data_IF_881400458588
#
_entry.id   IF_881400458588
#
_cell.length_a   1.000
_cell.length_b   1.000
_cell.length_c   1.000
_cell.angle_alpha   90.00
_cell.angle_beta   90.00
_cell.angle_gamma   90.00
#
_symmetry.space_group_name_H-M   'P 1'
#
loop_
_entity.id
_entity.type
_entity.pdbx_description
1 polymer ?
#
# COMPACT_ATOMS: atom_id res chain seq x y z
N UNK A 1 6.84 20.57 29.54
CA UNK A 1 6.10 19.03 29.98
C UNK A 1 6.25 17.91 28.68
N UNK A 2 6.67 16.98 29.26
CA UNK A 2 7.11 15.64 28.25
C UNK A 2 5.26 15.42 27.15
N UNK A 3 5.81 15.14 26.20
CA UNK A 3 4.33 14.72 25.43
C UNK A 3 4.28 13.66 26.04
N UNK A 4 2.51 13.10 25.49
CA UNK A 4 2.84 11.28 26.25
C UNK A 4 2.59 11.18 24.90
N UNK A 5 3.41 9.63 24.38
CA UNK A 5 3.22 9.24 23.38
C UNK A 5 1.99 8.52 23.19
N UNK A 6 1.36 8.46 21.67
CA UNK A 6 0.41 8.11 20.78
C UNK A 6 0.43 7.76 19.78
N UNK A 7 -0.54 6.98 19.23
CA UNK A 7 0.06 6.40 17.85
C UNK A 7 -1.08 7.45 16.95
N UNK A 8 -0.80 7.76 15.77
CA UNK A 8 -1.80 8.48 14.51
C UNK A 8 -3.22 7.61 14.54
N UNK A 9 -3.85 8.08 13.94
CA UNK A 9 -5.07 8.31 14.17
C UNK A 9 -5.71 7.30 12.96
N UNK A 10 -6.60 6.35 13.70
CA UNK A 10 -7.41 5.25 12.27
C UNK A 10 -6.06 4.33 12.83
N UNK A 11 -5.16 3.88 13.31
CA UNK A 11 -4.25 3.08 13.66
C UNK A 11 -4.39 2.19 14.77
N UNK A 12 -3.81 1.19 14.99
CA UNK A 12 -3.79 0.35 16.37
C UNK A 12 -2.65 -0.80 16.21
N UNK A 13 -2.02 -0.92 17.80
CA UNK A 13 -1.04 -1.55 18.09
C UNK A 13 -2.08 -3.13 17.97
N UNK A 14 -1.37 -4.10 17.01
CA UNK A 14 -1.80 -5.82 17.93
C UNK A 14 -0.53 -6.39 18.97
N UNK A 15 -1.43 -6.90 20.20
CA UNK A 15 -0.68 -7.31 21.10
C UNK A 15 -0.21 -8.97 20.32
N UNK A 16 0.95 -9.41 21.29
CA UNK A 16 1.57 -10.88 21.14
C UNK A 16 0.23 -11.64 21.28
N UNK A 17 -0.97 -12.11 21.71
CA UNK A 17 -2.33 -12.98 22.01
C UNK A 17 -3.09 -12.46 20.28
N UNK A 18 -3.33 -10.89 20.31
CA UNK A 18 -3.87 -11.09 19.46
C UNK A 18 -3.15 -10.92 17.89
N UNK A 19 -1.82 -10.92 17.54
CA UNK A 19 -0.92 -11.69 16.45
C UNK A 19 -1.40 -12.53 16.11
N UNK A 20 -1.46 -13.53 17.56
CA UNK A 20 -0.95 -15.19 17.01
C UNK A 20 -2.23 -15.63 16.93
N UNK A 21 -3.64 -14.84 17.31
CA UNK A 21 -4.75 -15.28 16.71
C UNK A 21 -5.17 -14.92 15.25
N UNK A 22 -4.41 -13.97 15.00
CA UNK A 22 -4.35 -13.37 13.63
C UNK A 22 -3.73 -14.44 12.60
N UNK A 23 -2.72 -14.66 12.83
CA UNK A 23 -1.50 -15.67 12.01
C UNK A 23 -2.46 -16.99 12.17
N UNK A 24 -2.66 -17.61 12.94
CA UNK A 24 -3.67 -18.92 12.95
C UNK A 24 -4.41 -18.56 11.84
N UNK A 25 -5.78 -17.62 11.73
CA UNK A 25 -6.30 -17.42 11.00
C UNK A 25 -5.19 -17.35 9.16
N UNK A 26 -4.44 -16.67 9.48
CA UNK A 26 -4.25 -16.00 8.53
C UNK A 26 -3.45 -17.17 7.45
N UNK A 27 -2.73 -18.23 8.17
CA UNK A 27 -2.43 -19.57 8.13
C UNK A 27 -3.17 -20.81 7.78
N UNK A 28 -4.66 -20.89 8.61
CA UNK A 28 -5.45 -21.37 7.58
C UNK A 28 -5.91 -21.19 6.30
N UNK A 29 -5.81 -19.90 6.01
CA UNK A 29 -6.05 -19.42 4.03
C UNK A 29 -5.12 -19.95 3.53
N UNK A 30 -4.07 -19.81 4.17
CA UNK A 30 -2.99 -19.88 3.30
C UNK A 30 -2.87 -21.06 2.68
N UNK A 31 -3.27 -22.15 3.79
CA UNK A 31 -3.58 -23.82 3.91
C UNK A 31 -4.13 -23.73 2.57
N UNK A 32 -5.41 -23.48 2.52
CA UNK A 32 -6.71 -23.73 1.45
C UNK A 32 -5.79 -23.07 0.27
N UNK A 33 -5.30 -22.13 0.29
CA UNK A 33 -4.76 -21.72 -0.89
C UNK A 33 -3.52 -22.32 -1.89
N UNK A 34 -2.46 -23.22 -0.97
CA UNK A 34 -1.77 -23.53 -0.62
C UNK A 34 -2.15 -24.96 -1.80
N UNK A 35 -3.60 -25.76 -1.17
CA UNK A 35 -3.56 -26.94 -1.40
C UNK A 35 -4.58 -26.67 -2.97
N UNK A 36 -5.07 -25.46 -3.22
CA UNK A 36 -5.72 -25.25 -4.53
C UNK A 36 -4.41 -24.65 -5.94
N UNK A 37 -3.32 -24.74 -5.55
CA UNK A 37 -2.37 -24.35 -6.32
C UNK A 37 -2.03 -23.08 -6.56
N UNK A 38 -2.24 -22.18 -5.59
CA UNK A 38 -2.09 -20.58 -5.35
C UNK A 38 -0.57 -20.47 -4.93
N UNK A 39 0.01 -19.62 -5.83
CA UNK A 39 1.76 -18.97 -4.88
C UNK A 39 1.01 -17.75 -4.20
N UNK A 40 2.26 -17.64 -2.91
CA UNK A 40 2.49 -16.34 -2.08
C UNK A 40 2.48 -15.42 -3.31
N UNK A 41 2.62 -13.96 -3.41
CA UNK A 41 2.86 -12.66 -3.60
C UNK A 41 2.86 -11.45 -2.72
N UNK A 42 4.08 -10.99 -2.93
CA UNK A 42 4.13 -9.40 -1.77
C UNK A 42 4.44 -8.81 -3.24
N UNK A 43 4.23 -7.54 -3.01
CA UNK A 43 4.38 -6.25 -3.67
C UNK A 43 5.29 -5.47 -2.18
N UNK A 44 5.69 -4.19 -2.85
CA UNK A 44 5.95 -3.32 -2.06
C UNK A 44 5.20 -2.46 -1.09
N UNK A 45 5.22 -1.88 -0.38
CA UNK A 45 4.23 -0.69 0.55
C UNK A 45 3.88 0.41 -0.33
N UNK A 46 4.84 0.40 -1.12
CA UNK A 46 5.13 1.88 -1.90
C UNK A 46 4.97 1.45 -2.82
N UNK A 47 4.29 2.45 -3.90
CA UNK A 47 4.20 2.38 -4.98
C UNK A 47 4.40 3.76 -6.09
N UNK A 48 4.94 4.40 -6.97
CA UNK A 48 4.71 5.35 -7.84
C UNK A 48 3.78 6.11 -7.77
N UNK A 49 3.68 7.09 -7.42
CA UNK A 49 2.51 8.02 -7.38
C UNK A 49 1.63 8.07 -8.96
N UNK A 50 2.81 7.81 -9.95
CA UNK A 50 1.90 7.97 -11.19
C UNK A 50 1.14 6.86 -11.14
N UNK A 51 1.33 4.96 -11.11
CA UNK A 51 1.28 4.21 -10.83
C UNK A 51 -0.04 4.24 -10.12
N UNK A 52 -0.55 5.36 -8.85
CA UNK A 52 -1.55 4.79 -8.33
C UNK A 52 -2.52 5.59 -8.67
N UNK A 53 -2.18 7.41 -9.26
CA UNK A 53 -3.11 8.46 -9.39
C UNK A 53 -4.06 7.90 -10.53
N UNK A 54 -5.56 7.87 -10.65
CA UNK A 54 -6.38 7.87 -11.58
C UNK A 54 -6.79 6.87 -11.35
N UNK A 55 -6.52 5.85 -10.93
CA UNK A 55 -7.18 4.45 -11.62
C UNK A 55 -8.50 3.97 -10.86
N UNK A 56 -8.71 5.11 -9.66
CA UNK A 56 -10.09 4.70 -9.27
C UNK A 56 -10.94 6.55 -9.04
N UNK A 57 -10.45 7.07 -10.14
CA UNK A 57 -11.31 8.65 -9.98
C UNK A 57 -10.88 9.41 -8.83
N UNK A 58 -10.93 10.77 -8.86
CA UNK A 58 -10.91 11.57 -7.88
C UNK A 58 -11.30 11.16 -6.72
N UNK A 59 -12.17 10.45 -5.93
CA UNK A 59 -12.29 9.88 -4.98
C UNK A 59 -11.75 8.83 -4.58
N UNK A 60 -11.03 8.17 -5.33
CA UNK A 60 -9.77 6.83 -5.22
C UNK A 60 -8.62 8.43 -4.87
N UNK A 61 -7.93 9.05 -5.43
CA UNK A 61 -6.99 9.79 -5.41
C UNK A 61 -6.80 10.63 -4.17
N UNK A 62 -8.32 11.06 -3.44
CA UNK A 62 -8.14 10.95 -1.75
C UNK A 62 -8.15 9.98 -0.91
N UNK A 63 -7.92 9.02 -1.25
CA UNK A 63 -7.92 8.05 -0.08
C UNK A 63 -6.07 7.75 -0.50
N UNK A 64 -5.40 8.22 -1.15
CA UNK A 64 -4.05 7.70 -1.28
C UNK A 64 -3.02 8.63 -0.22
N UNK A 65 -2.47 8.15 0.88
CA UNK A 65 -1.30 8.83 1.35
C UNK A 65 -0.11 8.93 0.51
N UNK A 66 0.03 10.41 0.26
CA UNK A 66 1.27 10.49 -0.72
C UNK A 66 2.38 10.84 0.29
N UNK A 67 3.40 10.21 -0.32
CA UNK A 67 4.76 10.56 1.18
C UNK A 67 5.77 11.97 0.04
N UNK A 68 5.82 12.69 1.04
CA UNK A 68 6.94 14.00 0.89
C UNK A 68 8.31 13.13 0.41
N UNK A 69 8.88 13.51 -0.82
CA UNK A 69 10.29 13.00 -0.89
C UNK A 69 11.28 14.17 0.33
N UNK A 70 12.11 12.24 0.32
CA UNK A 70 13.32 12.72 1.02
C UNK A 70 14.01 14.45 0.97
N UNK A 71 14.82 14.28 2.12
CA UNK A 71 15.76 15.62 1.89
C UNK A 71 14.74 16.74 1.75
N UNK A 72 15.71 17.70 0.87
CA UNK A 72 14.78 19.24 0.46
C UNK A 72 14.12 19.25 -0.70
N UNK A 73 12.79 18.83 -0.26
CA UNK A 73 11.77 18.41 -1.00
C UNK A 73 11.66 19.68 -2.14
N UNK A 74 11.72 21.33 -1.33
CA UNK A 74 11.42 22.13 -2.25
C UNK A 74 12.26 22.67 -2.87
N UNK A 75 13.48 21.87 -2.73
CA UNK A 75 14.87 22.73 -3.82
C UNK A 75 14.71 23.07 -5.21
N UNK A 76 14.34 24.26 -5.45
CA UNK A 76 14.63 24.57 -7.31
C UNK A 76 13.09 24.51 -7.33
N UNK A 77 11.94 24.47 -6.53
CA UNK A 77 10.46 24.69 -6.59
C UNK A 77 9.50 25.91 -6.40
N UNK A 78 8.91 26.53 -7.32
CA UNK A 78 8.56 28.17 -7.11
C UNK A 78 7.00 27.53 -6.13
N UNK A 79 6.56 28.36 -5.39
CA UNK A 79 4.99 28.63 -4.75
C UNK A 79 3.89 27.57 -4.62
N UNK A 80 3.83 27.85 -6.51
CA UNK A 80 2.94 26.92 -7.19
C UNK A 80 3.50 25.60 -7.60
N UNK A 81 4.12 25.32 -7.61
CA UNK A 81 5.24 23.48 -7.36
C UNK A 81 4.75 23.20 -6.25
N UNK A 82 5.09 23.93 -5.04
CA UNK A 82 5.37 23.38 -3.72
C UNK A 82 4.27 22.73 -3.30
N UNK A 83 2.70 23.43 -3.63
CA UNK A 83 1.11 22.95 -3.59
C UNK A 83 0.97 22.00 -4.30
N UNK A 84 1.85 21.54 -5.32
CA UNK A 84 1.35 20.55 -6.42
C UNK A 84 1.96 19.19 -6.06
N UNK A 85 1.14 18.38 -5.39
CA UNK A 85 1.81 16.71 -4.76
C UNK A 85 2.74 16.34 -6.19
N UNK A 86 2.18 16.17 -6.82
CA UNK A 86 3.11 15.36 -8.14
C UNK A 86 4.70 15.87 -8.31
N UNK A 87 5.15 17.31 -7.83
CA UNK A 87 5.95 17.88 -7.75
C UNK A 87 6.79 17.38 -6.51
N UNK A 88 6.28 17.35 -5.35
CA UNK A 88 6.99 16.80 -3.82
C UNK A 88 6.97 15.77 -3.59
N UNK A 89 6.04 14.92 -4.45
CA UNK A 89 5.86 13.45 -3.73
C UNK A 89 5.74 12.32 -4.59
N UNK A 90 7.23 11.63 -5.19
CA UNK A 90 7.52 10.38 -6.25
C UNK A 90 6.50 9.36 -5.64
N UNK A 91 6.35 9.07 -4.62
CA UNK A 91 5.68 7.60 -4.16
C UNK A 91 4.54 7.87 -3.39
N UNK A 92 3.55 6.91 -3.06
CA UNK A 92 2.57 7.15 -2.39
C UNK A 92 2.57 5.58 -1.46
N UNK A 93 1.46 5.29 -0.69
CA UNK A 93 1.10 3.95 -0.07
C UNK A 93 0.09 3.15 -0.64
N UNK A 94 0.27 2.18 -0.97
CA UNK A 94 -1.06 1.78 -1.65
C UNK A 94 -2.23 1.15 -0.73
N UNK A 95 -3.17 1.23 -1.54
CA UNK A 95 -4.72 1.70 -0.62
C UNK A 95 -5.79 0.57 -1.26
N UNK A 96 -4.78 -0.52 -1.98
CA UNK A 96 -5.37 -2.04 -2.04
C UNK A 96 -4.04 -2.77 -2.85
N UNK A 97 -4.17 -3.99 -2.76
CA UNK A 97 -3.31 -5.10 -3.44
C UNK A 97 -3.74 -5.21 -5.02
N UNK A 98 -4.84 -4.70 -5.78
CA UNK A 98 -5.07 -4.72 -6.90
C UNK A 98 -3.93 -4.27 -8.29
N UNK A 99 -3.95 -2.58 -7.75
CA UNK A 99 -3.00 -2.11 -8.73
C UNK A 99 -1.88 -2.45 -8.85
N UNK A 100 -1.10 -2.53 -7.64
CA UNK A 100 0.26 -3.51 -6.93
C UNK A 100 0.35 -4.63 -7.95
N UNK A 101 -1.02 -5.19 -8.38
CA UNK A 101 -0.84 -6.38 -8.51
C UNK A 101 -0.98 -6.58 -10.37
N UNK A 102 -1.68 -5.68 -10.71
CA UNK A 102 -1.54 -4.87 -12.43
C UNK A 102 -0.34 -4.82 -12.77
N UNK A 103 0.40 -3.96 -11.91
CA UNK A 103 1.62 -3.47 -12.72
C UNK A 103 2.96 -4.39 -12.33
N UNK A 104 2.89 -5.57 -11.50
CA UNK A 104 3.42 -6.66 -11.23
C UNK A 104 3.04 -7.27 -12.73
N UNK A 105 1.65 -7.77 -13.02
CA UNK A 105 1.75 -8.78 -14.34
C UNK A 105 2.10 -8.21 -14.97
N UNK A 106 2.01 -6.68 -15.31
CA UNK A 106 2.51 -6.02 -17.00
C UNK A 106 4.01 -6.09 -16.75
N UNK A 107 4.55 -6.20 -15.59
CA UNK A 107 6.17 -5.71 -15.59
C UNK A 107 6.62 -7.33 -15.82
N UNK A 108 6.28 -8.71 -15.66
CA UNK A 108 6.85 -9.72 -15.34
C UNK A 108 5.85 -10.51 -16.41
N UNK A 109 4.79 -10.05 -17.34
CA UNK A 109 4.41 -11.12 -18.29
C UNK A 109 5.09 -11.74 -19.25
N UNK A 110 5.68 -11.52 -19.52
CA UNK A 110 7.14 -12.55 -20.09
C UNK A 110 7.12 -14.03 -19.03
N UNK A 111 7.78 -13.97 -17.69
CA UNK A 111 7.62 -14.30 -16.99
C UNK A 111 6.78 -15.16 -16.49
N UNK A 112 5.65 -14.68 -16.21
CA UNK A 112 4.17 -15.42 -15.99
C UNK A 112 3.56 -16.22 -16.43
N UNK A 113 3.34 -17.49 -16.31
CA UNK A 113 2.46 -18.48 -16.80
C UNK A 113 1.33 -18.25 -16.32
N UNK A 114 -0.01 -18.36 -17.43
CA UNK A 114 -1.12 -18.26 -17.28
C UNK A 114 -2.01 -19.11 -17.35
N UNK A 115 -2.94 -19.53 -16.48
CA UNK A 115 -3.18 -19.11 -15.67
C UNK A 115 -2.31 -18.30 -14.30
N UNK A 116 -2.83 -17.29 -14.02
CA UNK A 116 -1.23 -17.37 -12.94
C UNK A 116 -2.44 -17.06 -11.50
N UNK A 117 -2.01 -18.12 -10.80
CA UNK A 117 -2.65 -18.54 -9.39
C UNK A 117 -1.92 -18.04 -7.88
N UNK A 118 -1.99 -16.69 -7.71
CA UNK A 118 -1.93 -15.91 -6.42
C UNK A 118 -2.76 -15.92 -5.20
N UNK A 119 -1.82 -15.82 -4.40
CA UNK A 119 -2.56 -14.60 -3.19
C UNK A 119 -1.80 -13.89 -2.18
N UNK A 120 -1.96 -12.97 -1.79
CA UNK A 120 -1.77 -11.83 -1.03
C UNK A 120 -2.41 -11.27 -0.09
N UNK A 121 -1.61 -11.40 0.85
CA UNK A 121 -1.87 -11.07 2.44
C UNK A 121 -0.91 -10.31 3.01
N UNK A 122 -1.35 -8.84 2.83
CA UNK A 122 -0.49 -7.48 3.07
C UNK A 122 -1.39 -6.39 3.82
N UNK A 123 -0.96 -6.02 4.40
CA UNK A 123 -1.56 -4.82 4.93
C UNK A 123 -1.42 -3.25 3.83
N UNK A 124 -2.20 -2.69 3.74
CA UNK A 124 -3.12 -1.00 2.51
C UNK A 124 -3.18 -0.03 4.06
N UNK A 125 -3.23 0.82 3.35
CA UNK A 125 -2.97 1.98 4.02
C UNK A 125 -4.46 3.13 3.13
N UNK A 126 -5.56 3.63 4.15
CA UNK A 126 -5.93 4.51 2.86
C UNK A 126 -6.86 5.71 3.38
N UNK A 127 -7.04 6.68 3.00
CA UNK A 127 -6.30 7.76 3.61
C UNK A 127 -7.95 8.59 3.78
N UNK A 128 -8.87 7.87 3.90
CA UNK A 128 -10.33 8.33 4.56
C UNK A 128 -10.50 8.67 6.09
N UNK A 129 -11.58 8.99 6.54
CA UNK A 129 -11.97 9.10 8.13
C UNK A 129 -12.07 7.66 8.73
N UNK A 130 -11.04 7.94 9.84
CA UNK A 130 -10.82 6.07 10.96
C UNK A 130 -12.41 6.35 11.61
N UNK A 131 -13.06 5.36 11.10
CA UNK A 131 -14.52 4.75 11.99
C UNK A 131 -14.31 4.40 13.22
#
# INVERSE_FOLDING_TARGET
MAQKPSIPKGTRDFSPLEMMRRQYIFDKIRDVFRTCGFGPLETPAMENLSTLLGKYGDEGDKLLFKILNSGDYAAGLNDEELRTASRICEKGLRYDLTVPFARYVVQHQSEIAFPFKRYQIQPVWRADRPQ
#
